data_IF_739901011947
#
_entry.id   IF_739901011947
#
_cell.length_a   1.000
_cell.length_b   1.000
_cell.length_c   1.000
_cell.angle_alpha   90.00
_cell.angle_beta   90.00
_cell.angle_gamma   90.00
#
_symmetry.space_group_name_H-M   'P 1'
#
loop_
_entity.id
_entity.type
_entity.pdbx_description
1 polymer ?
#
# COMPACT_ATOMS: atom_id res chain seq x y z
N UNK A 1 5.16 10.65 -19.66
CA UNK A 1 5.63 12.69 -19.31
C UNK A 1 6.41 13.11 -18.40
N UNK A 2 7.04 11.97 -17.05
CA UNK A 2 7.96 12.81 -15.55
C UNK A 2 9.36 12.47 -16.64
N UNK A 3 10.14 11.42 -17.39
CA UNK A 3 11.33 11.37 -17.44
C UNK A 3 12.30 12.72 -18.19
N UNK A 4 11.70 13.54 -18.49
CA UNK A 4 12.73 13.93 -19.73
C UNK A 4 12.70 15.90 -18.57
N UNK A 5 11.46 15.63 -17.74
CA UNK A 5 11.91 17.37 -16.94
C UNK A 5 11.55 17.37 -15.72
N UNK A 6 11.72 15.64 -14.65
CA UNK A 6 11.88 15.33 -13.70
C UNK A 6 12.99 15.96 -12.32
N UNK A 7 11.99 16.12 -11.30
CA UNK A 7 13.34 15.91 -10.30
C UNK A 7 14.06 14.90 -10.25
N UNK A 8 15.31 15.29 -9.91
CA UNK A 8 16.10 13.88 -9.38
C UNK A 8 15.15 13.04 -8.64
N UNK A 9 15.40 11.58 -8.91
CA UNK A 9 14.57 10.88 -8.04
C UNK A 9 15.74 10.53 -6.62
N UNK A 10 14.71 10.21 -5.75
CA UNK A 10 14.92 10.40 -3.83
C UNK A 10 15.83 9.04 -3.89
N UNK A 11 16.99 9.37 -3.63
CA UNK A 11 17.86 8.59 -2.65
C UNK A 11 17.16 6.94 -1.89
N UNK A 12 16.57 6.21 -2.01
CA UNK A 12 16.07 5.62 -1.44
C UNK A 12 16.98 4.02 -1.04
N UNK A 13 16.89 3.59 0.22
CA UNK A 13 17.93 1.99 0.61
C UNK A 13 16.97 0.93 0.18
N UNK A 14 18.13 0.02 -0.35
CA UNK A 14 17.69 -0.93 -0.85
C UNK A 14 18.24 -2.29 0.51
N UNK A 15 18.46 -1.64 1.63
CA UNK A 15 19.37 -2.88 2.24
C UNK A 15 18.26 -3.81 2.67
N UNK A 16 19.18 -4.76 2.65
CA UNK A 16 18.45 -6.14 2.71
C UNK A 16 19.52 -6.98 3.65
N UNK A 17 18.67 -7.99 4.49
CA UNK A 17 19.43 -9.51 4.82
C UNK A 17 19.68 -10.52 4.42
N UNK A 18 21.34 -10.30 3.88
CA UNK A 18 21.73 -11.88 3.41
C UNK A 18 22.20 -13.07 3.85
N UNK A 19 21.80 -14.15 3.74
CA UNK A 19 22.53 -15.05 4.44
C UNK A 19 24.40 -14.66 4.68
N UNK A 20 25.09 -14.63 4.24
CA UNK A 20 26.31 -14.09 3.72
C UNK A 20 26.86 -13.16 4.80
N UNK A 21 25.69 -12.12 4.87
CA UNK A 21 26.24 -10.87 5.57
C UNK A 21 25.62 -11.16 7.50
N UNK A 22 24.36 -12.28 7.11
CA UNK A 22 24.58 -12.49 8.93
C UNK A 22 25.41 -13.53 9.25
N UNK A 23 26.09 -14.44 8.89
CA UNK A 23 27.44 -15.18 9.01
C UNK A 23 28.64 -14.29 9.06
N UNK A 24 28.98 -13.48 8.20
CA UNK A 24 29.75 -12.97 8.99
C UNK A 24 29.77 -11.82 9.63
N UNK A 25 28.76 -11.43 10.10
CA UNK A 25 28.44 -10.40 11.84
C UNK A 25 29.08 -11.20 12.35
N UNK A 26 27.66 -12.46 12.48
CA UNK A 26 28.26 -13.41 13.71
C UNK A 26 29.43 -13.79 14.18
N UNK A 27 30.39 -13.88 13.02
CA UNK A 27 32.16 -14.34 12.88
C UNK A 27 33.22 -13.46 13.65
N UNK A 28 32.02 -11.90 13.54
CA UNK A 28 33.50 -11.01 13.97
C UNK A 28 32.93 -11.05 15.10
N UNK A 29 33.89 -11.12 16.19
CA UNK A 29 33.70 -11.09 17.87
C UNK A 29 33.35 -9.60 18.55
N UNK A 30 33.60 -8.78 17.24
CA UNK A 30 33.40 -7.24 18.02
C UNK A 30 31.65 -6.62 17.21
N UNK A 31 31.31 -7.36 16.57
CA UNK A 31 30.38 -6.93 15.42
C UNK A 31 28.81 -7.45 16.21
N UNK A 32 27.62 -6.43 16.35
CA UNK A 32 26.57 -6.59 16.69
C UNK A 32 25.93 -6.11 15.58
N UNK A 33 24.95 -7.38 15.41
CA UNK A 33 24.38 -7.48 13.75
C UNK A 33 23.15 -6.10 13.84
N UNK A 34 22.76 -6.42 15.57
CA UNK A 34 21.63 -5.77 15.66
C UNK A 34 21.91 -4.02 15.33
N UNK A 35 22.81 -3.70 15.89
CA UNK A 35 23.73 -2.17 15.79
C UNK A 35 23.57 -1.68 14.39
N UNK A 36 23.96 -2.61 13.53
CA UNK A 36 24.39 -2.74 12.46
C UNK A 36 22.75 -2.61 11.42
N UNK A 37 21.64 -3.04 11.67
CA UNK A 37 20.55 -3.07 11.53
C UNK A 37 19.68 -1.64 11.41
N UNK A 38 19.90 -1.47 13.02
CA UNK A 38 19.42 0.26 13.64
C UNK A 38 20.25 1.10 12.63
N UNK A 39 21.56 1.27 12.69
CA UNK A 39 22.15 2.17 12.30
C UNK A 39 22.42 2.37 10.83
N UNK A 40 21.64 1.45 9.94
CA UNK A 40 21.11 1.23 8.42
C UNK A 40 20.56 2.85 8.13
N UNK A 41 21.03 3.51 6.87
CA UNK A 41 20.13 4.04 5.59
C UNK A 41 18.79 3.84 5.49
N UNK A 42 17.95 2.28 5.45
CA UNK A 42 16.82 2.06 5.42
C UNK A 42 16.53 2.46 6.88
N UNK A 43 16.66 2.31 7.69
CA UNK A 43 16.04 2.38 9.00
C UNK A 43 16.08 3.98 9.43
N UNK A 44 16.91 4.75 9.60
CA UNK A 44 16.93 6.55 9.03
C UNK A 44 15.75 6.87 8.84
N UNK A 45 15.49 6.46 7.24
CA UNK A 45 14.69 6.79 6.46
C UNK A 45 13.47 6.56 6.79
N UNK A 46 13.09 5.36 7.29
CA UNK A 46 12.07 4.85 7.78
C UNK A 46 11.68 5.60 9.33
N UNK A 47 12.76 5.90 10.25
CA UNK A 47 12.25 6.94 11.27
C UNK A 47 11.87 8.02 10.97
N UNK A 48 12.65 8.62 10.13
CA UNK A 48 12.16 10.27 9.36
C UNK A 48 10.62 10.19 8.71
N UNK A 49 10.28 9.44 8.31
CA UNK A 49 8.96 9.17 7.66
C UNK A 49 7.82 9.07 8.85
N UNK A 50 8.26 8.66 9.94
CA UNK A 50 7.27 8.12 10.95
C UNK A 50 6.43 9.27 11.42
N UNK A 51 7.22 10.04 11.78
CA UNK A 51 6.16 11.75 12.32
C UNK A 51 5.26 11.68 10.71
N UNK A 52 5.67 12.12 9.86
CA UNK A 52 4.77 12.49 8.97
C UNK A 52 3.37 11.85 8.36
N UNK A 53 3.99 10.33 8.51
CA UNK A 53 2.74 9.32 8.36
C UNK A 53 1.88 9.23 9.63
N UNK A 54 2.24 9.78 11.07
CA UNK A 54 1.54 9.62 12.00
C UNK A 54 0.60 11.17 11.85
N UNK A 55 1.41 12.16 11.86
CA UNK A 55 0.09 13.44 11.26
C UNK A 55 -0.85 13.17 10.34
N UNK A 56 -0.43 12.02 8.87
CA UNK A 56 -1.18 11.79 8.20
C UNK A 56 -2.80 11.06 8.96
N UNK A 57 -2.50 10.20 9.67
CA UNK A 57 -3.43 9.02 10.40
C UNK A 57 -4.00 9.80 11.51
N UNK A 58 -3.41 10.85 11.92
CA UNK A 58 -4.08 11.73 12.85
C UNK A 58 -5.32 12.98 12.24
N UNK A 59 -4.70 12.88 11.12
CA UNK A 59 -5.40 14.57 10.23
C UNK A 59 -6.95 13.59 9.54
N UNK A 60 -6.31 12.13 9.19
CA UNK A 60 -7.48 11.28 8.93
C UNK A 60 -8.39 10.65 9.65
N UNK A 61 -7.86 10.83 10.74
CA UNK A 61 -8.78 10.35 11.76
C UNK A 61 -10.00 11.30 12.67
N UNK A 62 -9.25 12.99 12.58
CA UNK A 62 -9.80 13.96 12.71
C UNK A 62 -11.25 14.15 11.74
N UNK A 63 -10.91 13.97 10.33
CA UNK A 63 -11.53 13.73 9.45
C UNK A 63 -13.21 13.13 9.02
N UNK A 64 -12.77 11.47 9.52
CA UNK A 64 -13.61 10.86 10.29
C UNK A 64 -14.65 11.08 10.91
N UNK A 65 -13.85 11.75 12.22
CA UNK A 65 -14.88 12.19 13.79
C UNK A 65 -15.18 13.20 12.96
N UNK A 66 -15.07 13.94 12.36
CA UNK A 66 -15.88 15.61 11.93
C UNK A 66 -16.77 15.18 11.18
N UNK A 67 -16.69 13.39 10.25
CA UNK A 67 -17.53 13.13 8.73
C UNK A 67 -18.71 12.17 9.96
N UNK A 68 -18.73 11.82 11.17
CA UNK A 68 -19.28 10.71 11.75
C UNK A 68 -21.25 11.25 11.42
N UNK A 69 -21.56 9.85 10.81
CA UNK A 69 -23.26 9.86 10.62
C UNK A 69 -23.90 9.46 12.00
N UNK A 70 -25.61 9.24 11.95
CA UNK A 70 -26.12 8.50 12.98
C UNK A 70 -25.85 7.28 12.85
N UNK A 71 -25.26 6.52 13.72
CA UNK A 71 -24.81 4.45 13.57
C UNK A 71 -26.08 4.11 12.49
N UNK A 72 -27.19 4.37 12.80
CA UNK A 72 -28.43 3.14 12.12
C UNK A 72 -28.46 3.91 10.81
N UNK A 73 -27.79 5.01 10.36
CA UNK A 73 -28.14 5.20 8.66
C UNK A 73 -26.61 4.81 7.97
N UNK A 74 -25.46 4.46 9.07
CA UNK A 74 -24.20 4.31 8.32
C UNK A 74 -24.70 2.80 8.34
N UNK A 75 -24.68 1.91 8.47
CA UNK A 75 -25.25 0.45 8.59
C UNK A 75 -26.51 0.18 7.55
N UNK A 76 -27.18 0.97 6.76
CA UNK A 76 -27.60 0.77 5.86
C UNK A 76 -27.20 1.76 4.49
N UNK A 77 -26.50 2.54 4.51
CA UNK A 77 -25.71 3.08 3.66
C UNK A 77 -24.42 1.91 3.62
N UNK A 78 -23.55 1.55 4.51
CA UNK A 78 -22.41 0.13 4.25
C UNK A 78 -23.11 -0.87 3.82
N UNK A 79 -24.47 -1.72 3.92
CA UNK A 79 -25.30 -2.51 3.26
C UNK A 79 -25.40 -1.92 1.76
N UNK A 80 -25.48 -0.78 1.43
CA UNK A 80 -26.40 -0.24 0.10
C UNK A 80 -24.95 -0.02 -0.97
N UNK A 81 -23.95 0.09 -0.54
CA UNK A 81 -22.24 0.40 -0.67
C UNK A 81 -22.22 -0.74 -1.57
N UNK A 82 -21.89 -1.98 -0.31
CA UNK A 82 -21.86 -3.57 -0.55
C UNK A 82 -22.41 -4.24 -2.07
N UNK A 83 -23.75 -3.60 -1.56
CA UNK A 83 -24.89 -4.33 -2.86
C UNK A 83 -24.43 -3.42 -4.21
N UNK A 84 -24.04 -2.40 -3.85
CA UNK A 84 -23.61 -1.54 -5.50
C UNK A 84 -22.02 -2.67 -6.10
N UNK A 85 -21.11 -2.36 -4.85
CA UNK A 85 -19.91 -3.38 -5.96
C UNK A 85 -20.21 -4.44 -6.00
N UNK A 86 -20.69 -5.73 -5.51
CA UNK A 86 -21.23 -6.53 -5.57
C UNK A 86 -21.73 -6.52 -6.92
N UNK A 87 -22.99 -5.97 -7.57
CA UNK A 87 -23.75 -5.74 -8.85
C UNK A 87 -22.53 -5.05 -9.87
N UNK A 88 -21.58 -4.27 -9.98
CA UNK A 88 -20.78 -4.15 -10.44
C UNK A 88 -19.56 -5.59 -10.73
N UNK A 89 -19.17 -5.76 -10.23
CA UNK A 89 -18.31 -6.90 -10.18
C UNK A 89 -19.17 -7.88 -11.14
N UNK A 90 -20.17 -8.25 -10.72
CA UNK A 90 -21.32 -9.04 -11.59
C UNK A 90 -21.34 -8.96 -12.55
N UNK A 91 -21.55 -7.03 -13.34
CA UNK A 91 -21.65 -6.72 -14.67
C UNK A 91 -20.38 -6.87 -15.21
N UNK A 92 -19.04 -6.78 -14.73
CA UNK A 92 -17.67 -6.90 -15.23
C UNK A 92 -17.61 -8.02 -15.77
N UNK A 93 -18.21 -9.27 -14.64
CA UNK A 93 -17.98 -10.58 -15.52
C UNK A 93 -18.90 -10.90 -16.47
N UNK A 94 -20.34 -10.25 -16.65
CA UNK A 94 -21.45 -10.70 -17.44
C UNK A 94 -20.57 -9.94 -18.71
N UNK A 95 -19.82 -8.67 -18.91
CA UNK A 95 -19.05 -8.13 -19.69
C UNK A 95 -17.84 -8.73 -20.29
N UNK A 96 -17.48 -9.44 -19.34
CA UNK A 96 -15.89 -10.38 -20.05
C UNK A 96 -16.68 -11.46 -20.67
N UNK A 97 -17.08 -12.02 -19.68
CA UNK A 97 -18.14 -13.19 -21.15
C UNK A 97 -19.04 -13.12 -22.27
N UNK A 98 -19.65 -11.67 -22.56
CA UNK A 98 -20.51 -11.49 -23.54
C UNK A 98 -19.37 -10.98 -24.46
N UNK A 99 -18.27 -10.49 -24.36
CA UNK A 99 -17.18 -9.83 -25.00
C UNK A 99 -16.34 -10.80 -25.33
N UNK A 100 -15.79 -11.90 -24.73
CA UNK A 100 -15.50 -13.07 -25.23
C UNK A 100 -15.47 -13.99 -26.64
N UNK A 101 -14.43 -13.89 -27.52
CA UNK A 101 -14.53 -14.21 -28.70
C UNK A 101 -15.60 -15.40 -29.04
N UNK A 102 -15.37 -16.51 -28.08
CA UNK A 102 -16.29 -17.62 -28.44
C UNK A 102 -17.85 -17.33 -27.99
N UNK A 103 -18.19 -16.63 -27.46
CA UNK A 103 -19.59 -15.98 -27.56
C UNK A 103 -19.90 -14.33 -28.27
N UNK A 104 -19.63 -13.65 -28.44
CA UNK A 104 -19.13 -12.46 -29.13
C UNK A 104 -19.53 -12.80 -30.85
N UNK A 105 -18.85 -13.86 -31.47
CA UNK A 105 -18.59 -14.26 -32.83
C UNK A 105 -19.82 -14.58 -33.98
N UNK A 106 -20.91 -14.70 -33.28
CA UNK A 106 -22.19 -15.30 -33.57
C UNK A 106 -23.60 -13.84 -33.63
N UNK A 107 -22.30 -12.22 -33.32
CA UNK A 107 -23.46 -11.12 -33.43
C UNK A 107 -22.86 -10.27 -34.16
N UNK A 108 -21.42 -10.87 -34.29
CA UNK A 108 -21.01 -9.57 -35.49
C UNK A 108 -20.61 -10.41 -37.03
#
# INVERSE_FOLDING_TARGET
KQIMNGKADPLSSTFHLGYNMLLNLIRVEDADPEFIIRNSLYAYQQEQALPELEKQCTELKEKLEDSKMDPEMEAKFVQYHGMVLQFERIRSKIRHLVVHPNNALGFM
#
